data_IF_377630261869
#
_entry.id   IF_377630261869
#
_cell.length_a   1.000
_cell.length_b   1.000
_cell.length_c   1.000
_cell.angle_alpha   90.00
_cell.angle_beta   90.00
_cell.angle_gamma   90.00
#
_symmetry.space_group_name_H-M   'P 1'
#
loop_
_entity.id
_entity.type
_entity.pdbx_description
1 polymer ?
#
# COMPACT_ATOMS: atom_id res chain seq x y z
N UNK A 1 7.51 -29.37 -34.78
CA UNK A 1 5.90 -28.80 -34.17
C UNK A 1 5.46 -29.11 -33.04
N UNK A 2 6.46 -28.48 -31.98
CA UNK A 2 6.17 -28.67 -30.76
C UNK A 2 6.57 -27.99 -30.12
N UNK A 3 6.83 -26.56 -30.17
CA UNK A 3 7.64 -25.37 -29.05
C UNK A 3 7.08 -24.69 -28.80
N UNK A 4 5.67 -24.18 -30.18
CA UNK A 4 4.95 -23.37 -29.63
C UNK A 4 3.52 -23.45 -29.01
N UNK A 5 2.88 -25.33 -28.49
CA UNK A 5 2.38 -25.23 -27.09
C UNK A 5 2.60 -24.96 -25.93
N UNK A 6 4.06 -25.37 -25.68
CA UNK A 6 4.95 -25.04 -24.32
C UNK A 6 4.50 -23.84 -23.74
N UNK A 7 4.67 -22.82 -24.84
CA UNK A 7 4.81 -21.31 -24.63
C UNK A 7 3.04 -20.89 -24.12
N UNK A 8 2.38 -21.27 -25.01
CA UNK A 8 1.14 -20.85 -24.80
C UNK A 8 0.61 -21.24 -23.42
N UNK A 9 0.97 -22.35 -22.78
CA UNK A 9 0.50 -22.91 -21.77
C UNK A 9 1.03 -22.47 -20.71
N UNK A 10 2.77 -22.17 -20.56
CA UNK A 10 3.11 -20.85 -19.36
C UNK A 10 2.90 -19.69 -19.51
N UNK A 11 2.31 -18.82 -20.31
CA UNK A 11 1.54 -17.51 -20.71
C UNK A 11 0.69 -17.46 -19.62
N UNK A 12 -0.54 -18.33 -19.82
CA UNK A 12 -1.96 -18.79 -19.30
C UNK A 12 -1.84 -19.27 -17.68
N UNK A 13 -0.60 -19.74 -17.52
CA UNK A 13 -0.31 -20.21 -16.24
C UNK A 13 -0.27 -19.04 -15.50
N UNK A 14 1.15 -17.70 -15.92
CA UNK A 14 1.85 -16.71 -15.32
C UNK A 14 0.67 -15.63 -15.33
N UNK A 15 -0.53 -15.62 -16.16
CA UNK A 15 -1.85 -14.46 -16.41
C UNK A 15 -2.79 -14.91 -15.64
N UNK A 16 -3.06 -16.27 -15.65
CA UNK A 16 -4.92 -16.98 -15.06
C UNK A 16 -4.48 -16.95 -13.80
N UNK A 17 -3.39 -17.82 -13.28
CA UNK A 17 -3.51 -18.20 -11.27
C UNK A 17 -3.37 -17.18 -10.93
N UNK A 18 -2.60 -15.97 -10.72
CA UNK A 18 -2.69 -14.90 -9.60
C UNK A 18 -4.16 -14.20 -9.93
N UNK A 19 -4.81 -14.55 -11.25
CA UNK A 19 -6.42 -13.90 -11.37
C UNK A 19 -7.28 -15.04 -10.66
N UNK A 20 -7.11 -15.95 -11.08
CA UNK A 20 -7.91 -17.26 -9.86
C UNK A 20 -8.14 -17.26 -8.66
N UNK A 21 -6.86 -16.96 -8.02
CA UNK A 21 -6.58 -16.63 -6.68
C UNK A 21 -7.06 -15.55 -6.22
N UNK A 22 -6.78 -14.55 -6.87
CA UNK A 22 -7.52 -13.18 -6.74
C UNK A 22 -9.32 -13.67 -6.64
N UNK A 23 -9.79 -14.40 -7.63
CA UNK A 23 -11.20 -14.12 -7.73
C UNK A 23 -11.64 -15.22 -6.40
N UNK A 24 -11.12 -16.37 -6.03
CA UNK A 24 -11.50 -17.06 -5.06
C UNK A 24 -11.15 -16.61 -3.41
N UNK A 25 -9.82 -15.51 -3.60
CA UNK A 25 -9.62 -15.14 -2.37
C UNK A 25 -9.55 -13.33 -2.17
N UNK A 26 -9.65 -12.65 -3.14
CA UNK A 26 -9.49 -11.15 -2.80
C UNK A 26 -10.51 -10.21 -3.39
N UNK A 27 -12.20 -10.98 -2.82
CA UNK A 27 -13.23 -10.36 -2.67
C UNK A 27 -13.43 -9.58 -2.04
N UNK A 28 -14.04 -7.85 -1.94
CA UNK A 28 -13.73 -7.52 -0.71
C UNK A 28 -15.69 -6.58 -1.29
N UNK A 29 -15.92 -5.49 -0.38
CA UNK A 29 -16.86 -4.57 -0.29
C UNK A 29 -15.65 -3.06 0.11
N UNK A 30 -16.30 -1.81 -1.19
CA UNK A 30 -15.76 -0.68 -0.45
C UNK A 30 -16.79 -0.15 0.79
N UNK A 31 -16.28 0.57 1.88
CA UNK A 31 -17.12 0.42 3.10
C UNK A 31 -17.06 1.98 3.23
N UNK A 32 -16.08 2.52 3.07
CA UNK A 32 -15.92 3.97 3.52
C UNK A 32 -14.96 4.54 2.81
N UNK A 33 -15.09 5.70 2.30
CA UNK A 33 -14.07 6.80 1.39
C UNK A 33 -13.48 8.00 2.18
N UNK A 34 -12.43 7.95 2.05
CA UNK A 34 -12.19 9.54 2.51
C UNK A 34 -11.18 9.89 1.39
N UNK A 35 -11.78 11.43 0.86
CA UNK A 35 -11.21 12.30 0.25
C UNK A 35 -9.75 13.30 0.21
N UNK A 36 -8.66 12.93 0.42
CA UNK A 36 -7.77 14.11 0.47
C UNK A 36 -7.15 14.19 -0.40
N UNK A 37 -7.53 15.64 -0.78
CA UNK A 37 -7.43 16.29 -2.50
C UNK A 37 -7.79 15.85 -3.88
N UNK A 38 -6.18 15.49 -4.47
CA UNK A 38 -6.37 14.54 -5.29
C UNK A 38 -6.63 12.75 -5.26
N UNK A 39 -6.34 12.31 -4.48
CA UNK A 39 -5.72 10.94 -3.65
C UNK A 39 -7.57 10.92 -3.11
N UNK A 40 -7.58 9.90 -2.58
CA UNK A 40 -8.92 8.85 -2.21
C UNK A 40 -8.27 7.60 -1.13
N UNK A 41 -8.74 7.56 -0.30
CA UNK A 41 -8.45 6.24 1.00
C UNK A 41 -9.87 5.85 0.97
N UNK A 42 -9.69 4.17 0.51
CA UNK A 42 -10.76 3.73 0.38
C UNK A 42 -10.25 2.51 1.64
N UNK A 43 -11.29 2.19 2.44
CA UNK A 43 -11.64 0.96 3.26
C UNK A 43 -12.07 -0.28 2.60
N UNK A 44 -11.53 -1.02 2.41
CA UNK A 44 -12.25 -2.52 1.80
C UNK A 44 -12.14 -3.06 2.57
N UNK A 45 -13.49 -3.95 3.05
CA UNK A 45 -13.57 -4.81 3.82
C UNK A 45 -13.64 -6.56 3.00
N UNK A 46 -12.68 -6.99 2.82
CA UNK A 46 -11.63 -8.38 2.45
C UNK A 46 -13.00 -9.44 3.14
N UNK A 47 -13.54 -10.65 2.62
CA UNK A 47 -13.86 -11.55 2.76
C UNK A 47 -12.96 -12.21 3.44
N UNK A 48 -11.59 -12.43 3.30
CA UNK A 48 -10.69 -13.30 3.91
C UNK A 48 -9.97 -12.45 4.10
N UNK A 49 -8.80 -12.39 5.19
CA UNK A 49 -8.02 -11.92 5.98
C UNK A 49 -6.92 -11.97 4.86
N UNK A 50 -6.84 -11.15 4.39
CA UNK A 50 -5.49 -10.22 3.22
C UNK A 50 -4.14 -9.96 4.37
N UNK A 51 -3.00 -10.66 3.27
CA UNK A 51 -1.51 -10.52 3.89
C UNK A 51 -1.27 -8.70 3.61
N UNK A 52 -0.50 -8.19 4.22
CA UNK A 52 -0.02 -6.73 4.15
C UNK A 52 1.29 -6.47 4.57
N UNK A 53 1.90 -5.75 4.13
CA UNK A 53 3.24 -4.98 5.15
C UNK A 53 3.40 -3.52 4.69
N UNK A 54 4.07 -2.97 5.08
CA UNK A 54 4.76 -1.72 4.62
C UNK A 54 5.11 -1.43 3.64
N UNK A 55 4.65 -0.44 2.52
CA UNK A 55 4.71 -0.38 1.18
C UNK A 55 4.50 -1.32 0.29
N UNK A 56 2.97 -2.15 0.77
CA UNK A 56 2.88 -3.34 -0.30
C UNK A 56 1.99 -2.24 -1.23
N UNK A 57 1.72 -2.86 -2.38
CA UNK A 57 0.18 -2.29 -3.27
C UNK A 57 -0.87 -3.59 -3.28
N UNK A 58 -1.65 -3.33 -4.01
CA UNK A 58 -2.19 -4.02 -4.46
C UNK A 58 -2.99 -3.54 -5.84
N UNK A 59 -3.82 -4.59 -6.65
CA UNK A 59 -4.50 -4.10 -8.09
C UNK A 59 -5.93 -4.06 -7.91
N UNK A 60 -7.12 -3.27 -7.52
CA UNK A 60 -8.13 -3.25 -7.68
C UNK A 60 -8.79 -3.21 -8.79
N UNK A 61 -9.97 -4.35 -9.04
CA UNK A 61 -10.85 -4.36 -10.53
C UNK A 61 -12.36 -4.02 -9.63
N UNK A 62 -13.02 -3.15 -10.11
CA UNK A 62 -14.60 -3.05 -9.77
C UNK A 62 -14.65 -3.79 -10.25
N UNK A 63 -15.77 -4.48 -9.84
CA UNK A 63 -16.48 -5.51 -10.31
C UNK A 63 -16.09 -7.45 -10.49
N UNK A 64 -16.36 -8.23 -10.04
CA UNK A 64 -15.84 -10.04 -9.69
C UNK A 64 -16.45 -10.77 -11.21
N UNK A 65 -17.08 -9.79 -11.87
CA UNK A 65 -18.29 -10.56 -12.95
C UNK A 65 -17.34 -10.57 -14.31
N UNK A 66 -16.49 -9.39 -14.74
CA UNK A 66 -15.51 -9.04 -16.06
C UNK A 66 -14.50 -8.73 -15.72
N UNK A 67 -13.55 -9.64 -15.93
CA UNK A 67 -11.99 -9.48 -15.58
C UNK A 67 -11.41 -8.66 -17.42
N UNK A 68 -12.26 -8.95 -18.17
CA UNK A 68 -12.19 -8.30 -19.10
C UNK A 68 -12.85 -6.87 -19.89
N UNK A 69 -13.77 -6.76 -19.13
CA UNK A 69 -14.39 -5.21 -19.22
C UNK A 69 -13.75 -4.29 -18.59
N UNK A 70 -13.28 -4.33 -17.38
CA UNK A 70 -12.39 -3.63 -16.15
C UNK A 70 -11.04 -3.47 -15.76
N UNK A 71 -10.46 -2.28 -16.12
CA UNK A 71 -8.94 -2.06 -16.06
C UNK A 71 -8.72 -2.35 -14.52
N UNK A 72 -7.69 -2.97 -14.05
CA UNK A 72 -6.83 -2.66 -12.63
C UNK A 72 -6.38 -1.12 -11.89
N UNK A 73 -6.89 -1.27 -11.39
CA UNK A 73 -6.15 0.04 -10.59
C UNK A 73 -5.18 -0.20 -9.49
N UNK A 74 -3.58 0.54 -9.46
CA UNK A 74 -2.91 0.27 -8.69
C UNK A 74 -3.28 1.35 -7.45
N UNK A 75 -3.18 0.42 -6.36
CA UNK A 75 -3.72 1.03 -5.02
C UNK A 75 -2.91 0.79 -4.27
N UNK A 76 -2.09 1.59 -2.94
CA UNK A 76 -0.95 1.37 -2.31
C UNK A 76 -1.79 1.34 -1.09
N UNK A 77 -1.15 -0.02 0.12
CA UNK A 77 -1.30 -0.22 1.30
C UNK A 77 -1.18 1.04 1.92
N UNK A 78 -2.06 1.42 2.79
CA UNK A 78 -2.29 2.79 3.34
C UNK A 78 -3.02 2.91 4.90
N UNK A 79 -2.01 2.34 5.51
CA UNK A 79 -2.70 1.66 7.06
C UNK A 79 -3.45 3.11 7.80
N UNK A 80 -4.44 2.82 8.67
CA UNK A 80 -5.00 3.79 9.50
C UNK A 80 -3.79 4.50 10.80
N UNK A 81 -3.81 5.13 11.48
CA UNK A 81 -2.59 6.39 11.74
C UNK A 81 -2.63 5.68 13.17
N UNK A 82 -4.20 5.26 13.72
CA UNK A 82 -4.25 4.88 15.26
C UNK A 82 -3.55 3.78 15.41
N UNK A 83 -3.17 2.83 14.62
CA UNK A 83 -3.09 0.85 14.16
C UNK A 83 -1.56 1.04 14.89
N UNK A 84 -1.78 0.26 16.36
CA UNK A 84 -0.48 0.33 17.25
C UNK A 84 0.78 -0.36 16.85
N UNK A 85 2.45 -0.40 17.25
CA UNK A 85 3.13 -1.38 17.37
C UNK A 85 3.35 -2.16 16.68
N UNK A 86 2.21 -3.26 17.21
CA UNK A 86 2.48 -4.47 17.02
C UNK A 86 2.20 -5.09 15.15
N UNK A 87 1.47 -4.05 14.79
CA UNK A 87 1.03 -4.47 13.49
C UNK A 87 2.32 -4.08 12.35
N UNK A 88 3.40 -3.74 13.31
CA UNK A 88 4.52 -3.22 12.04
C UNK A 88 5.57 -4.00 12.31
N UNK A 89 5.69 -5.01 12.86
CA UNK A 89 6.66 -6.21 13.28
C UNK A 89 6.73 -7.10 12.01
N UNK A 90 5.55 -7.37 11.55
CA UNK A 90 5.23 -8.66 10.93
C UNK A 90 4.52 -8.24 9.57
N UNK A 91 4.64 -9.48 8.62
CA UNK A 91 3.57 -9.31 7.65
C UNK A 91 2.22 -9.68 8.76
N UNK A 92 1.14 -8.91 8.72
CA UNK A 92 -0.22 -8.72 8.73
C UNK A 92 -1.30 -9.42 7.99
N UNK A 93 -2.30 -10.18 8.67
CA UNK A 93 -3.36 -10.58 7.68
C UNK A 93 -4.73 -9.90 8.27
N UNK A 94 -5.31 -8.98 8.02
CA UNK A 94 -6.32 -8.58 7.67
C UNK A 94 -7.52 -8.43 7.27
N UNK A 95 -8.72 -8.61 7.94
CA UNK A 95 -10.13 -8.24 6.89
C UNK A 95 -10.60 -6.98 6.29
N UNK A 96 -9.93 -6.31 7.27
CA UNK A 96 -9.96 -4.22 7.16
C UNK A 96 -9.08 -3.92 6.46
N UNK A 97 -8.80 -3.90 4.78
CA UNK A 97 -7.89 -2.98 4.59
C UNK A 97 -8.01 -1.31 4.04
N UNK A 98 -6.91 -0.37 4.41
CA UNK A 98 -7.10 0.69 3.93
C UNK A 98 -6.32 1.20 2.41
N UNK A 99 -6.61 1.55 1.34
CA UNK A 99 -6.12 1.82 0.39
C UNK A 99 -6.16 2.91 -0.20
N UNK A 100 -4.99 3.72 -0.53
CA UNK A 100 -4.55 4.71 -1.45
C UNK A 100 -5.03 4.92 -2.67
N UNK A 101 -5.71 5.42 -3.35
CA UNK A 101 -6.47 5.40 -4.90
C UNK A 101 -6.09 6.83 -5.45
N UNK A 102 -5.46 7.23 -6.44
CA UNK A 102 -5.05 8.05 -7.20
C UNK A 102 -6.56 8.41 -8.24
N UNK A 103 -6.52 9.71 -8.17
CA UNK A 103 -7.65 10.24 -9.24
C UNK A 103 -8.89 9.73 -8.95
N UNK A 104 -9.02 9.09 -8.08
CA UNK A 104 -10.77 9.23 -7.22
C UNK A 104 -11.48 8.73 -8.28
N UNK A 105 -11.47 7.44 -8.64
CA UNK A 105 -12.27 6.72 -10.22
C UNK A 105 -14.35 6.97 -9.36
N UNK A 106 -14.78 7.13 -10.11
CA UNK A 106 -16.53 7.14 -10.04
C UNK A 106 -16.45 5.85 -9.45
N UNK A 107 -16.15 5.12 -9.22
CA UNK A 107 -16.76 3.37 -9.09
C UNK A 107 -16.65 3.43 -7.26
N UNK A 108 -15.55 3.77 -7.03
CA UNK A 108 -15.08 4.25 -5.30
C UNK A 108 -16.69 4.56 -4.63
N UNK A 109 -16.99 5.64 -5.29
CA UNK A 109 -18.29 6.11 -4.54
C UNK A 109 -19.30 5.41 -4.77
N UNK A 110 -19.13 4.16 -5.46
CA UNK A 110 -20.29 3.61 -5.59
C UNK A 110 -20.57 1.92 -4.62
N UNK A 111 -19.64 2.27 -3.73
CA UNK A 111 -19.51 1.29 -2.38
C UNK A 111 -19.69 -0.10 -3.42
N UNK A 112 -18.92 -0.32 -4.33
CA UNK A 112 -18.84 -1.53 -5.18
C UNK A 112 -18.40 -2.58 -4.78
N UNK A 113 -18.61 -4.10 -5.26
CA UNK A 113 -17.93 -5.22 -5.52
C UNK A 113 -16.68 -4.99 -5.43
N UNK A 114 -15.38 -5.01 -4.76
CA UNK A 114 -14.61 -4.64 -5.54
C UNK A 114 -13.19 -6.42 -5.92
N UNK A 115 -12.45 -6.50 -6.56
CA UNK A 115 -11.72 -7.78 -6.63
C UNK A 115 -9.99 -6.96 -6.11
N UNK A 116 -9.41 -7.55 -4.90
CA UNK A 116 -7.82 -7.15 -4.63
C UNK A 116 -7.03 -8.34 -5.38
N UNK A 117 -6.37 -8.07 -5.57
CA UNK A 117 -5.70 -9.11 -6.03
C UNK A 117 -3.75 -8.32 -5.63
N UNK A 118 -2.70 -9.60 -5.09
CA UNK A 118 -1.83 -8.82 -4.23
C UNK A 118 -1.77 -9.75 -2.86
N UNK A 119 -0.90 -9.29 -2.04
CA UNK A 119 -0.12 -7.74 -2.01
C UNK A 119 0.93 -8.31 -2.98
N UNK A 120 1.63 -6.91 -3.51
CA UNK A 120 2.86 -6.73 -4.59
C UNK A 120 3.74 -6.10 -4.37
N UNK A 121 4.58 -5.95 -4.24
CA UNK A 121 6.35 -5.33 -4.17
C UNK A 121 7.00 -6.21 -3.07
N UNK A 122 8.14 -5.63 -2.62
CA UNK A 122 9.11 -6.21 -2.01
C UNK A 122 9.75 -5.76 -0.75
N UNK A 123 9.34 -6.90 0.71
CA UNK A 123 9.64 -5.90 1.65
C UNK A 123 10.52 -5.49 2.00
N UNK A 124 11.56 -5.02 1.47
CA UNK A 124 12.97 -4.36 2.23
C UNK A 124 14.04 -4.77 3.43
N UNK A 125 12.81 -4.58 4.56
CA UNK A 125 13.05 -4.95 5.85
C UNK A 125 14.37 -3.84 6.07
N UNK A 126 13.55 -2.48 5.92
CA UNK A 126 14.21 -1.42 6.64
C UNK A 126 15.52 -1.74 7.69
N UNK A 127 14.26 -2.08 9.02
CA UNK A 127 14.50 -2.29 10.43
C UNK A 127 15.91 -3.22 10.17
N UNK A 128 16.28 -3.67 9.53
CA UNK A 128 17.94 -4.63 9.13
C UNK A 128 18.97 -3.99 8.49
N UNK A 129 19.00 -2.14 8.64
CA UNK A 129 19.49 -1.65 8.35
C UNK A 129 19.82 -0.49 9.01
N UNK A 130 21.37 0.10 9.15
CA UNK A 130 21.62 0.92 10.00
C UNK A 130 20.95 1.96 9.58
N UNK A 131 21.56 2.44 8.23
CA UNK A 131 20.92 3.89 7.29
C UNK A 131 20.23 3.22 6.20
N UNK A 132 18.89 4.18 6.27
CA UNK A 132 18.16 3.77 5.34
C UNK A 132 17.89 5.11 4.38
N UNK A 133 18.08 5.19 3.03
CA UNK A 133 18.02 6.70 2.14
C UNK A 133 16.37 6.28 1.60
N UNK A 134 15.37 6.75 1.89
CA UNK A 134 14.14 6.46 1.31
C UNK A 134 14.26 7.67 0.16
N UNK A 135 13.93 7.36 -0.90
CA UNK A 135 14.01 7.99 -2.17
C UNK A 135 12.18 7.84 -3.32
N UNK A 136 11.55 9.13 -3.59
CA UNK A 136 10.40 9.13 -4.31
C UNK A 136 10.63 9.85 -5.12
N UNK A 137 9.78 9.85 -5.88
CA UNK A 137 9.34 11.37 -7.10
C UNK A 137 7.23 11.31 -7.15
N UNK A 138 6.98 12.32 -6.79
CA UNK A 138 5.61 11.83 -7.13
C UNK A 138 4.65 11.88 -6.04
N UNK A 139 3.66 10.73 -6.40
CA UNK A 139 2.75 10.17 -6.51
C UNK A 139 3.53 8.53 -5.66
N UNK A 140 4.92 8.13 -6.03
CA UNK A 140 5.51 7.27 -5.52
C UNK A 140 5.64 7.27 -4.49
N UNK A 141 5.94 8.33 -3.63
CA UNK A 141 5.83 8.34 -2.08
C UNK A 141 4.64 7.41 -1.41
N UNK A 142 3.64 7.59 -1.97
CA UNK A 142 2.55 6.50 -1.12
C UNK A 142 3.23 5.14 -1.14
N UNK A 143 3.98 4.46 -1.95
CA UNK A 143 4.70 2.90 -0.97
C UNK A 143 5.72 3.42 -0.23
N UNK A 144 6.52 4.32 0.04
CA UNK A 144 7.53 4.72 0.68
C UNK A 144 7.11 5.08 1.98
N UNK A 145 6.11 6.19 2.17
CA UNK A 145 5.75 6.66 3.44
C UNK A 145 5.50 5.70 4.18
N UNK A 146 4.82 4.62 4.22
CA UNK A 146 4.33 3.50 4.95
C UNK A 146 4.94 2.98 5.72
N UNK A 147 6.33 2.37 4.38
CA UNK A 147 7.90 1.68 5.20
C UNK A 147 8.25 2.91 6.51
N UNK A 148 8.71 4.32 5.91
CA UNK A 148 9.05 5.04 7.20
C UNK A 148 8.68 5.11 8.27
N UNK A 149 7.09 5.28 8.27
CA UNK A 149 6.42 4.97 9.63
C UNK A 149 6.75 3.72 9.83
N UNK A 150 7.01 2.46 9.42
CA UNK A 150 6.73 1.53 9.82
C UNK A 150 8.12 1.47 11.18
N UNK A 151 9.47 2.07 10.26
CA UNK A 151 10.54 1.89 11.05
C UNK A 151 10.61 2.80 11.98
N UNK A 152 9.86 4.40 11.99
CA UNK A 152 9.50 5.13 13.09
C UNK A 152 9.01 4.36 14.37
N UNK A 153 8.00 3.59 14.12
CA UNK A 153 7.11 2.89 14.93
C UNK A 153 7.43 2.00 15.82
N UNK A 154 8.64 0.74 15.21
CA UNK A 154 9.10 0.14 15.57
C UNK A 154 10.09 0.37 16.87
N UNK A 155 10.16 -0.27 17.97
CA UNK A 155 10.97 -0.18 19.40
C UNK A 155 12.18 -0.22 18.87
N UNK A 156 13.29 0.65 19.27
CA UNK A 156 14.67 1.05 19.11
C UNK A 156 15.31 0.01 19.55
N UNK A 157 14.83 -1.79 20.51
CA UNK A 157 15.39 -2.83 20.29
C UNK A 157 15.16 -3.68 19.57
N UNK A 158 14.06 -3.48 18.56
CA UNK A 158 13.80 -4.32 17.50
C UNK A 158 14.13 -3.88 16.27
N UNK A 159 15.06 -2.81 16.17
CA UNK A 159 15.86 -2.45 14.66
C UNK A 159 17.18 -1.80 15.08
N UNK A 160 17.87 -2.07 13.96
CA UNK A 160 19.21 -1.52 14.17
C UNK A 160 19.41 -0.18 13.56
N UNK A 161 17.89 0.15 12.33
CA UNK A 161 18.32 1.63 12.04
C UNK A 161 18.60 2.34 13.03
N UNK A 162 19.38 3.30 12.65
CA UNK A 162 19.81 4.62 13.75
C UNK A 162 19.20 6.22 12.88
N UNK A 163 19.48 6.03 11.55
CA UNK A 163 19.12 7.16 10.49
C UNK A 163 18.33 6.91 9.43
N UNK A 164 16.93 7.26 9.06
CA UNK A 164 16.05 7.49 7.97
C UNK A 164 16.19 8.86 7.01
N UNK A 165 16.68 8.89 6.18
CA UNK A 165 16.96 10.30 5.52
C UNK A 165 15.61 10.09 4.30
N UNK A 166 14.53 10.79 4.56
CA UNK A 166 13.36 10.39 2.81
C UNK A 166 13.98 11.97 2.18
N UNK A 167 13.71 11.52 0.89
CA UNK A 167 13.88 12.91 0.11
C UNK A 167 12.40 12.30 -0.69
N UNK A 168 12.15 13.50 -0.80
CA UNK A 168 10.80 13.61 -1.91
C UNK A 168 10.85 14.43 -3.10
N UNK A 169 10.22 14.42 -4.30
CA UNK A 169 10.71 15.33 -5.51
C UNK A 169 9.29 15.03 -6.05
N UNK A 170 8.59 16.12 -5.56
CA UNK A 170 7.23 16.82 -6.03
C UNK A 170 7.20 16.87 -7.73
N UNK A 171 6.29 16.56 -8.49
CA UNK A 171 5.99 17.03 -9.55
C UNK A 171 5.05 18.14 -9.55
N UNK A 172 4.23 18.56 -8.85
CA UNK A 172 3.50 19.66 -8.93
C UNK A 172 3.48 19.88 -7.30
N UNK A 173 3.38 21.54 -7.19
CA UNK A 173 3.10 21.78 -5.45
C UNK A 173 2.21 21.05 -4.21
N UNK A 174 0.79 21.36 -5.23
CA UNK A 174 -0.27 20.74 -4.28
C UNK A 174 -0.02 19.43 -4.31
N UNK A 175 0.69 18.15 -4.76
CA UNK A 175 0.94 16.88 -4.50
C UNK A 175 1.10 16.46 -3.24
N UNK A 176 1.04 17.56 -2.66
CA UNK A 176 1.53 17.38 -0.78
C UNK A 176 0.28 17.14 0.30
N UNK A 177 -0.80 17.66 0.02
CA UNK A 177 -1.83 17.79 0.92
C UNK A 177 -2.15 16.38 1.71
N UNK A 178 -2.67 15.75 0.34
CA UNK A 178 -2.97 14.09 0.79
C UNK A 178 -1.89 13.03 1.63
N UNK A 179 -0.94 13.71 1.89
CA UNK A 179 0.36 12.96 2.02
C UNK A 179 0.88 13.90 3.43
N UNK A 180 0.55 15.03 4.03
CA UNK A 180 0.41 15.51 5.37
C UNK A 180 0.63 15.22 6.93
N UNK A 181 -0.56 15.00 6.82
CA UNK A 181 -0.86 14.44 8.09
C UNK A 181 0.25 13.25 8.54
N UNK A 182 0.80 12.13 7.64
CA UNK A 182 1.70 11.19 8.04
C UNK A 182 2.77 11.46 7.50
N UNK A 183 3.32 13.18 6.98
CA UNK A 183 4.48 13.38 7.16
C UNK A 183 4.87 14.41 8.56
N UNK A 184 3.84 14.73 8.80
CA UNK A 184 3.39 15.40 10.44
C UNK A 184 3.96 14.50 11.23
N UNK A 185 3.15 13.01 11.35
CA UNK A 185 3.36 11.90 12.50
C UNK A 185 4.23 11.70 12.38
N UNK A 186 5.62 11.18 11.04
CA UNK A 186 6.43 11.27 11.35
C UNK A 186 7.70 11.80 12.02
N UNK A 187 7.26 13.30 11.43
CA UNK A 187 8.37 14.33 12.02
C UNK A 187 8.14 14.63 13.71
N UNK A 188 6.68 13.86 14.08
CA UNK A 188 6.39 14.24 15.68
C UNK A 188 6.88 13.04 16.03
N UNK A 189 7.24 11.84 15.56
CA UNK A 189 7.99 10.39 15.93
C UNK A 189 9.58 10.34 16.03
N UNK A 190 10.14 11.39 15.34
CA UNK A 190 11.51 11.79 15.84
C UNK A 190 11.51 12.34 17.41
N UNK A 191 12.82 11.96 17.80
CA UNK A 191 12.82 12.18 18.97
C UNK A 191 14.18 12.92 19.22
N UNK A 192 14.64 13.40 17.72
CA UNK A 192 15.70 14.78 17.60
C UNK A 192 14.96 16.60 17.68
N UNK A 193 13.72 15.64 16.93
CA UNK A 193 12.92 17.30 17.15
C UNK A 193 12.44 17.92 18.73
N UNK A 194 12.20 16.74 19.40
CA UNK A 194 11.77 17.34 20.46
C UNK A 194 12.55 18.01 21.43
N UNK A 195 13.98 17.64 21.15
CA UNK A 195 14.99 17.92 22.17
C UNK A 195 15.59 19.50 21.81
N UNK A 196 15.06 20.26 20.47
CA UNK A 196 15.35 21.40 20.03
C UNK A 196 14.24 22.51 20.52
N UNK A 197 13.15 21.85 21.06
CA UNK A 197 11.68 22.96 21.53
C UNK A 197 11.53 23.05 22.93
N UNK A 198 12.84 22.79 23.84
CA UNK A 198 12.64 22.31 25.52
C UNK A 198 14.37 23.43 25.68
#
# INVERSE_FOLDING_TARGET
MIVASVFGGLVFIITAYPRVNSWLNGKGAVQQVVQLGDATVVQVQSKKALRTYPGCYYYIIPSAFSIAANTPHLVYHWEKIDTGVEAYTTTTTTSDIFLLVQDSPEWIKQKVQVLLDGPYGYNARPEKYETVVLVAQGRGIAGVLPAASHIARISRRSRITRRIDLQWKLDQNDDEEWAEERLQTLIHLDPHRVRNDT
#
